data_IF_965934141440
#
_entry.id   IF_965934141440
#
_cell.length_a   1.000
_cell.length_b   1.000
_cell.length_c   1.000
_cell.angle_alpha   90.00
_cell.angle_beta   90.00
_cell.angle_gamma   90.00
#
_symmetry.space_group_name_H-M   'P 1'
#
loop_
_entity.id
_entity.type
_entity.pdbx_description
1 polymer ?
#
# COMPACT_ATOMS: atom_id res chain seq x y z
N UNK A 1 -66.30 29.84 23.13
CA UNK A 1 -65.06 28.26 23.05
C UNK A 1 -64.93 27.81 21.96
N UNK A 2 -63.94 27.85 21.35
CA UNK A 2 -63.45 27.24 20.05
C UNK A 2 -62.80 26.35 20.02
N UNK A 3 -62.92 24.94 19.94
CA UNK A 3 -62.14 23.84 19.72
C UNK A 3 -61.23 24.26 18.30
N UNK A 4 -59.57 24.02 18.93
CA UNK A 4 -58.67 23.86 17.92
C UNK A 4 -57.74 22.62 17.58
N UNK A 5 -58.85 21.83 16.72
CA UNK A 5 -57.79 20.62 16.48
C UNK A 5 -56.63 20.71 16.04
N UNK A 6 -55.37 20.35 16.84
CA UNK A 6 -54.10 20.15 16.44
C UNK A 6 -53.89 18.89 15.93
N UNK A 7 -53.78 18.82 14.18
CA UNK A 7 -54.00 17.93 13.34
C UNK A 7 -51.87 17.58 13.73
N UNK A 8 -51.56 16.28 14.58
CA UNK A 8 -50.08 16.05 14.45
C UNK A 8 -49.94 15.42 12.58
N UNK A 9 -48.50 15.80 12.04
CA UNK A 9 -47.88 15.54 11.13
C UNK A 9 -47.96 13.72 11.33
N UNK A 10 -48.35 13.02 10.39
CA UNK A 10 -47.48 11.44 10.64
C UNK A 10 -46.22 11.48 10.13
N UNK A 11 -45.12 10.78 10.62
CA UNK A 11 -43.87 10.75 10.45
C UNK A 11 -43.72 10.53 9.10
N UNK A 12 -43.70 10.67 8.13
CA UNK A 12 -42.63 10.50 6.51
C UNK A 12 -41.60 9.76 6.74
N UNK A 13 -41.84 8.57 6.77
CA UNK A 13 -40.81 7.49 6.59
C UNK A 13 -40.28 7.32 5.40
N UNK A 14 -39.58 8.35 5.16
CA UNK A 14 -37.93 8.22 4.45
C UNK A 14 -37.07 7.39 4.94
N UNK A 15 -36.96 5.97 4.71
CA UNK A 15 -36.07 5.57 4.73
C UNK A 15 -34.99 5.43 3.36
N UNK A 16 -34.33 6.04 3.54
CA UNK A 16 -33.19 6.22 2.77
C UNK A 16 -33.02 5.17 1.29
N UNK A 17 -33.43 5.32 0.71
CA UNK A 17 -33.47 3.85 -0.57
C UNK A 17 -31.63 3.21 -0.75
N UNK A 18 -31.72 2.34 -0.54
CA UNK A 18 -30.62 1.31 -0.87
C UNK A 18 -30.07 1.84 -2.06
N UNK A 19 -29.79 2.75 -2.54
CA UNK A 19 -29.12 2.98 -4.28
C UNK A 19 -28.55 1.59 -4.48
N UNK A 20 -28.97 0.96 -5.69
CA UNK A 20 -28.50 -0.58 -6.01
C UNK A 20 -27.21 -0.73 -6.25
N UNK A 21 -26.28 -1.48 -5.82
CA UNK A 21 -25.15 -1.72 -5.96
C UNK A 21 -24.75 -1.87 -7.51
N UNK A 22 -24.35 -1.00 -8.18
CA UNK A 22 -24.35 -0.60 -9.52
C UNK A 22 -23.30 -1.73 -9.94
N UNK A 23 -23.80 -2.81 -10.40
CA UNK A 23 -23.03 -3.99 -11.27
C UNK A 23 -22.07 -3.21 -12.40
N UNK A 24 -20.59 -3.95 -12.05
CA UNK A 24 -19.59 -3.19 -13.46
C UNK A 24 -20.64 -3.28 -14.73
N UNK A 25 -20.88 -1.94 -15.34
CA UNK A 25 -21.36 -2.27 -16.96
C UNK A 25 -19.91 -2.82 -17.42
N UNK A 26 -20.44 -3.87 -18.96
CA UNK A 26 -19.37 -4.43 -19.99
C UNK A 26 -18.42 -3.89 -20.36
N UNK A 27 -18.64 -2.36 -20.17
CA UNK A 27 -17.38 -0.78 -20.67
C UNK A 27 -16.53 -0.39 -19.15
N UNK A 28 -16.75 -1.46 -18.16
CA UNK A 28 -16.01 -1.20 -17.27
C UNK A 28 -14.98 -2.33 -16.84
N UNK A 29 -15.72 -3.65 -17.16
CA UNK A 29 -14.83 -4.39 -17.02
C UNK A 29 -12.88 -4.67 -18.12
N UNK A 30 -13.33 -4.07 -18.64
CA UNK A 30 -11.83 -3.92 -19.78
C UNK A 30 -10.80 -3.22 -19.06
N UNK A 31 -11.19 -1.90 -18.20
CA UNK A 31 -10.42 -0.91 -17.49
C UNK A 31 -9.83 -2.29 -15.85
N UNK A 32 -10.79 -2.66 -15.32
CA UNK A 32 -10.21 -3.46 -14.57
C UNK A 32 -8.91 -4.49 -15.06
N UNK A 33 -9.25 -4.97 -15.93
CA UNK A 33 -8.36 -5.73 -16.86
C UNK A 33 -7.06 -5.47 -17.53
N UNK A 34 -7.19 -4.07 -17.65
CA UNK A 34 -5.95 -3.14 -17.82
C UNK A 34 -4.98 -2.60 -16.84
N UNK A 35 -5.85 -2.34 -15.51
CA UNK A 35 -5.08 -2.19 -14.70
C UNK A 35 -4.26 -3.35 -13.85
N UNK A 36 -4.94 -4.86 -14.11
CA UNK A 36 -4.49 -5.69 -13.64
C UNK A 36 -3.30 -6.34 -14.27
N UNK A 37 -2.71 -6.00 -16.11
CA UNK A 37 -2.63 -6.66 -16.70
C UNK A 37 -0.76 -5.43 -16.79
N UNK A 38 -1.48 -3.80 -16.44
CA UNK A 38 -0.41 -2.99 -16.05
C UNK A 38 0.72 -3.62 -14.70
N UNK A 39 -0.19 -3.82 -13.27
CA UNK A 39 0.33 -3.89 -11.93
C UNK A 39 1.31 -5.25 -12.31
N UNK A 40 0.49 -6.76 -12.44
CA UNK A 40 1.26 -7.69 -13.10
C UNK A 40 2.23 -7.68 -14.12
N UNK A 41 2.35 -6.98 -14.70
CA UNK A 41 3.21 -6.48 -15.77
C UNK A 41 4.39 -5.78 -15.27
N UNK A 42 3.95 -4.83 -14.94
CA UNK A 42 5.23 -4.03 -13.68
C UNK A 42 5.88 -4.87 -13.09
N UNK A 43 5.25 -6.03 -12.13
CA UNK A 43 5.61 -6.61 -11.18
C UNK A 43 6.62 -7.88 -12.15
N UNK A 44 6.16 -8.40 -13.10
CA UNK A 44 6.43 -9.16 -13.72
C UNK A 44 8.09 -8.90 -14.46
N UNK A 45 7.84 -7.26 -14.71
CA UNK A 45 8.98 -6.67 -15.65
C UNK A 45 10.41 -6.43 -14.22
N UNK A 46 9.73 -5.73 -13.30
CA UNK A 46 10.93 -5.72 -12.66
C UNK A 46 11.57 -7.43 -11.52
N UNK A 47 10.60 -8.45 -11.32
CA UNK A 47 11.27 -9.46 -11.10
C UNK A 47 11.76 -10.22 -12.32
N UNK A 48 11.91 -9.95 -13.60
CA UNK A 48 12.76 -10.57 -14.82
C UNK A 48 13.39 -9.91 -15.41
N UNK A 49 13.87 -8.80 -14.84
CA UNK A 49 14.65 -7.66 -15.95
C UNK A 49 16.02 -7.73 -16.15
N UNK A 50 16.95 -8.58 -14.76
CA UNK A 50 17.87 -9.39 -14.94
C UNK A 50 18.57 -10.27 -16.13
N UNK A 51 17.30 -10.75 -16.51
CA UNK A 51 17.79 -12.04 -17.67
C UNK A 51 17.04 -11.16 -18.64
N UNK A 52 17.47 -9.77 -19.21
CA UNK A 52 16.82 -9.21 -20.49
C UNK A 52 18.22 -8.47 -20.74
N UNK A 53 18.85 -9.37 -22.17
CA UNK A 53 19.96 -8.49 -22.61
C UNK A 53 20.30 -6.88 -22.44
N UNK A 54 19.14 -6.47 -22.97
CA UNK A 54 18.93 -4.97 -23.19
C UNK A 54 19.10 -4.18 -21.65
N UNK A 55 18.88 -4.58 -20.47
CA UNK A 55 18.36 -4.60 -19.21
C UNK A 55 19.41 -4.46 -18.66
N UNK A 56 21.15 -5.67 -18.96
CA UNK A 56 21.90 -6.02 -18.52
C UNK A 56 23.18 -5.15 -19.25
N UNK A 57 23.28 -4.68 -20.68
CA UNK A 57 23.81 -3.67 -21.15
C UNK A 57 23.94 -2.57 -20.59
N UNK A 58 22.20 -2.16 -20.45
CA UNK A 58 22.00 -0.40 -20.10
C UNK A 58 23.04 -0.64 -18.99
N UNK A 59 22.62 -1.49 -17.34
CA UNK A 59 23.22 -1.39 -16.07
C UNK A 59 25.17 -1.20 -16.59
N UNK A 60 25.60 -2.35 -17.35
CA UNK A 60 27.17 -2.40 -17.68
C UNK A 60 27.08 -0.80 -18.37
N UNK A 61 26.68 -0.38 -19.08
CA UNK A 61 27.10 1.09 -19.42
C UNK A 61 26.92 2.12 -18.38
N UNK A 62 25.99 1.98 -17.87
CA UNK A 62 25.36 2.89 -16.77
C UNK A 62 26.57 3.15 -15.49
N UNK A 63 27.01 1.68 -15.02
CA UNK A 63 28.34 0.81 -14.62
C UNK A 63 29.56 2.04 -14.85
N UNK A 64 29.58 1.59 -16.45
CA UNK A 64 30.98 1.83 -17.24
C UNK A 64 31.13 3.84 -16.85
N UNK A 65 29.87 4.51 -17.12
CA UNK A 65 30.33 6.16 -16.62
C UNK A 65 30.02 6.39 -15.53
N UNK A 66 30.27 5.38 -14.82
CA UNK A 66 30.41 6.20 -13.04
C UNK A 66 29.13 6.38 -12.56
N UNK A 67 27.94 6.27 -12.74
CA UNK A 67 26.77 5.96 -12.38
C UNK A 67 26.35 4.91 -10.97
N UNK A 68 25.97 5.30 -10.04
CA UNK A 68 26.36 5.01 -8.64
C UNK A 68 25.34 3.51 -8.44
N UNK A 69 25.48 2.93 -8.00
CA UNK A 69 24.98 1.24 -8.18
C UNK A 69 23.55 2.23 -7.40
N UNK A 70 23.67 3.18 -5.74
CA UNK A 70 22.52 3.67 -5.50
C UNK A 70 21.33 4.11 -6.27
N UNK A 71 21.37 4.81 -7.37
CA UNK A 71 20.95 5.37 -8.32
C UNK A 71 20.28 4.87 -9.49
N UNK A 72 21.40 3.66 -9.94
CA UNK A 72 20.88 2.29 -10.95
C UNK A 72 19.76 1.81 -11.02
N UNK A 73 19.66 1.38 -9.45
CA UNK A 73 18.47 0.56 -8.48
C UNK A 73 17.27 1.23 -8.14
N UNK A 74 17.44 2.61 -8.83
CA UNK A 74 15.80 3.32 -8.65
C UNK A 74 14.79 2.85 -10.67
N UNK A 75 15.38 1.65 -11.39
CA UNK A 75 14.16 1.17 -12.73
C UNK A 75 13.40 0.90 -11.82
N UNK A 76 13.46 0.18 -10.58
CA UNK A 76 11.60 -0.90 -10.25
C UNK A 76 11.15 0.27 -10.12
N UNK A 77 11.55 1.00 -9.23
CA UNK A 77 10.61 2.08 -8.57
C UNK A 77 10.28 3.20 -10.05
N UNK A 78 11.03 3.28 -11.02
CA UNK A 78 10.35 3.99 -12.51
C UNK A 78 9.59 3.32 -13.05
N UNK A 79 9.40 1.69 -13.19
CA UNK A 79 8.87 1.33 -13.47
C UNK A 79 7.14 0.79 -12.97
N UNK A 80 7.45 0.71 -11.66
CA UNK A 80 5.90 0.88 -10.73
C UNK A 80 5.32 2.08 -11.18
N UNK A 81 6.18 3.36 -10.97
CA UNK A 81 5.39 4.75 -11.12
C UNK A 81 4.66 4.86 -12.18
N UNK A 82 5.63 4.32 -13.75
CA UNK A 82 4.92 4.41 -14.82
C UNK A 82 3.67 3.48 -14.89
N UNK A 83 3.59 2.46 -14.77
CA UNK A 83 2.47 1.60 -14.95
C UNK A 83 1.32 1.98 -14.12
N UNK A 84 1.71 2.52 -12.77
CA UNK A 84 0.40 3.55 -12.05
C UNK A 84 0.14 4.42 -12.77
N UNK A 85 0.77 5.56 -12.67
CA UNK A 85 0.32 6.64 -13.90
C UNK A 85 -0.36 6.35 -15.19
N UNK A 86 0.48 5.55 -15.72
CA UNK A 86 -0.41 4.94 -17.15
C UNK A 86 -2.00 4.45 -16.62
N UNK A 87 -2.45 3.44 -15.89
CA UNK A 87 -3.11 3.05 -15.56
C UNK A 87 -4.28 4.10 -14.65
N UNK A 88 -3.62 4.69 -14.21
CA UNK A 88 -4.39 5.98 -13.56
C UNK A 88 -5.03 6.93 -14.41
N UNK A 89 -3.82 7.13 -15.61
CA UNK A 89 -4.43 8.27 -16.52
C UNK A 89 -5.68 7.82 -17.63
N UNK A 90 -5.30 6.06 -18.10
CA UNK A 90 -6.41 5.57 -18.50
C UNK A 90 -7.95 5.78 -17.97
N UNK A 91 -7.79 5.39 -16.45
CA UNK A 91 -9.08 5.65 -15.83
C UNK A 91 -9.83 6.87 -15.98
N UNK A 92 -8.46 7.89 -15.34
CA UNK A 92 -9.36 8.86 -15.21
C UNK A 92 -9.65 9.71 -16.45
N UNK A 93 -8.99 9.27 -17.78
CA UNK A 93 -9.81 9.69 -18.70
C UNK A 93 -11.09 8.90 -19.48
N UNK A 94 -11.47 7.93 -19.30
CA UNK A 94 -12.68 6.84 -18.93
C UNK A 94 -13.69 7.74 -18.03
N UNK A 95 -13.14 7.97 -17.01
CA UNK A 95 -14.25 8.26 -15.62
C UNK A 95 -13.92 9.43 -15.12
N UNK A 96 -13.31 10.27 -15.64
CA UNK A 96 -13.44 11.52 -15.32
C UNK A 96 -12.08 11.92 -14.52
N UNK A 97 -12.18 12.89 -13.83
CA UNK A 97 -11.44 13.22 -12.65
C UNK A 97 -9.56 13.23 -13.03
N UNK A 98 -8.79 13.50 -11.77
CA UNK A 98 -7.41 13.84 -12.09
C UNK A 98 -6.76 12.31 -12.04
N UNK A 99 -5.52 11.87 -12.26
CA UNK A 99 -4.90 10.72 -11.93
C UNK A 99 -4.84 10.74 -10.77
N UNK A 100 -3.95 11.81 -9.76
CA UNK A 100 -3.48 12.17 -8.48
C UNK A 100 -5.02 11.70 -7.87
N UNK A 101 -5.95 11.63 -7.69
CA UNK A 101 -7.35 11.51 -7.18
C UNK A 101 -7.61 10.35 -7.26
N UNK A 102 -7.16 9.72 -8.49
CA UNK A 102 -7.43 8.21 -8.71
C UNK A 102 -6.69 7.30 -8.02
N UNK A 103 -5.27 7.64 -7.90
CA UNK A 103 -4.25 6.96 -7.53
C UNK A 103 -4.52 7.33 -5.67
N UNK A 104 -5.73 8.04 -5.13
CA UNK A 104 -5.20 8.54 -3.60
C UNK A 104 -4.07 9.45 -2.90
N UNK A 105 -3.44 9.78 -4.18
CA UNK A 105 -2.07 10.76 -4.02
C UNK A 105 -2.33 12.24 -3.11
N UNK A 106 -3.70 12.80 -4.20
CA UNK A 106 -4.19 14.11 -3.73
C UNK A 106 -5.21 13.72 -2.68
N UNK A 107 -5.50 14.99 -1.73
CA UNK A 107 -5.97 15.51 -0.37
C UNK A 107 -5.23 15.06 0.60
N UNK A 108 -5.01 16.05 1.68
CA UNK A 108 -4.52 16.22 2.86
C UNK A 108 -5.72 16.10 4.02
N UNK A 109 -6.15 14.55 4.18
CA UNK A 109 -6.81 14.69 5.53
C UNK A 109 -6.00 14.86 6.86
N UNK A 110 -7.09 15.82 7.78
CA UNK A 110 -6.28 16.50 8.59
C UNK A 110 -6.04 15.34 9.59
N UNK A 111 -4.87 14.61 9.75
CA UNK A 111 -4.62 13.85 11.35
C UNK A 111 -4.15 12.62 10.66
N UNK A 112 -3.49 12.14 9.06
CA UNK A 112 -3.09 11.31 8.65
C UNK A 112 -1.75 11.14 9.47
N UNK A 113 -0.73 12.79 9.33
CA UNK A 113 0.77 12.78 9.82
C UNK A 113 0.38 12.26 11.59
N UNK A 114 -0.57 12.78 12.07
CA UNK A 114 -0.61 12.41 13.81
C UNK A 114 -0.64 10.75 13.59
N UNK A 115 -1.75 9.96 12.81
CA UNK A 115 -1.98 8.84 12.90
C UNK A 115 -0.31 7.97 12.31
N UNK A 116 0.21 8.83 11.50
CA UNK A 116 1.52 7.88 10.98
C UNK A 116 2.04 7.89 12.25
N UNK A 117 2.85 9.18 12.91
CA UNK A 117 3.46 9.11 13.95
C UNK A 117 3.31 8.65 15.09
N UNK A 118 2.29 8.23 15.37
CA UNK A 118 1.29 7.40 16.57
C UNK A 118 1.89 6.17 16.36
N UNK A 119 1.18 5.70 14.84
CA UNK A 119 1.40 4.00 14.47
C UNK A 119 2.55 3.43 14.52
N UNK A 120 3.32 4.33 13.85
CA UNK A 120 5.10 3.80 13.50
C UNK A 120 5.81 3.92 14.90
N UNK A 121 5.43 4.58 15.60
CA UNK A 121 6.49 4.80 17.00
C UNK A 121 6.70 3.48 17.47
N UNK A 122 6.11 2.66 17.77
CA UNK A 122 6.20 1.29 18.62
C UNK A 122 7.41 0.54 17.96
N UNK A 123 7.35 0.58 16.06
CA UNK A 123 8.34 0.29 15.40
C UNK A 123 9.44 0.84 15.24
N UNK A 124 9.72 1.99 15.11
CA UNK A 124 10.67 2.92 15.34
C UNK A 124 11.12 3.01 16.33
N UNK A 125 10.71 3.42 17.47
CA UNK A 125 11.38 3.36 19.48
C UNK A 125 11.71 2.31 19.45
N UNK A 126 10.80 0.56 19.45
CA UNK A 126 11.37 -0.60 19.56
C UNK A 126 12.56 -0.96 18.75
N UNK A 127 12.63 -0.33 17.07
CA UNK A 127 13.71 -0.74 16.20
C UNK A 127 14.87 0.16 17.05
N UNK A 128 14.97 1.14 17.33
CA UNK A 128 16.09 1.85 17.95
C UNK A 128 16.41 1.10 19.42
N UNK A 129 15.58 1.17 20.10
CA UNK A 129 16.33 0.42 21.57
C UNK A 129 16.47 -1.10 21.33
N UNK A 130 16.28 -1.65 20.19
CA UNK A 130 17.02 -2.88 19.92
C UNK A 130 17.97 -2.75 19.57
N UNK A 131 18.17 -2.14 18.57
CA UNK A 131 19.80 -1.45 17.51
C UNK A 131 20.62 -1.13 18.86
N UNK A 132 20.08 -0.40 19.60
CA UNK A 132 20.96 0.25 20.72
C UNK A 132 21.57 -1.65 21.83
N UNK A 133 20.68 -1.88 22.21
CA UNK A 133 20.92 -3.15 22.54
C UNK A 133 21.97 -4.18 22.00
N UNK A 134 21.55 -4.32 20.76
CA UNK A 134 22.27 -5.39 19.79
C UNK A 134 23.79 -4.47 19.70
N UNK A 135 24.21 -3.40 19.36
CA UNK A 135 25.36 -2.72 19.13
C UNK A 135 25.26 -1.95 17.84
N UNK A 136 23.82 -2.55 16.90
CA UNK A 136 24.16 -2.56 15.86
C UNK A 136 23.53 -1.36 15.39
N UNK A 137 23.56 0.18 15.74
CA UNK A 137 22.93 1.63 15.08
C UNK A 137 24.23 1.88 14.72
N UNK A 138 24.44 1.24 13.49
CA UNK A 138 25.97 2.27 12.85
C UNK A 138 24.76 3.44 12.12
N UNK A 139 25.76 4.25 12.27
CA UNK A 139 25.33 6.12 12.22
C UNK A 139 26.23 6.15 10.53
N UNK A 140 26.78 5.51 10.37
CA UNK A 140 27.46 5.89 9.03
C UNK A 140 26.81 5.69 7.69
N UNK A 141 25.83 7.16 7.48
CA UNK A 141 25.28 7.53 6.47
C UNK A 141 25.05 6.74 5.11
N UNK A 142 27.01 6.75 4.62
CA UNK A 142 27.42 6.30 3.49
C UNK A 142 26.94 4.93 3.04
N UNK A 143 27.56 4.34 4.16
CA UNK A 143 27.01 2.48 4.45
C UNK A 143 25.24 2.33 4.55
N UNK A 144 24.78 2.91 5.13
CA UNK A 144 23.30 2.60 5.62
C UNK A 144 22.40 3.23 4.35
N UNK A 145 23.07 4.49 3.90
CA UNK A 145 22.22 4.58 2.68
C UNK A 145 21.87 3.96 1.69
N UNK A 146 22.34 2.91 0.93
CA UNK A 146 21.72 1.71 -0.26
C UNK A 146 20.47 0.93 0.08
N UNK A 147 20.09 0.37 1.61
CA UNK A 147 19.61 0.48 2.11
C UNK A 147 18.23 0.83 2.85
N UNK A 148 18.61 1.95 3.16
CA UNK A 148 17.83 3.18 3.57
C UNK A 148 16.86 3.56 2.21
N UNK A 149 17.88 3.98 1.18
CA UNK A 149 17.12 4.20 -0.11
C UNK A 149 16.15 2.82 -1.01
N UNK A 150 16.52 1.70 -0.37
CA UNK A 150 15.72 0.96 -1.04
C UNK A 150 14.56 0.44 -0.01
N UNK A 151 14.97 -0.17 0.69
CA UNK A 151 14.03 -0.64 1.60
C UNK A 151 12.76 0.31 2.65
N UNK A 152 13.25 1.70 2.73
CA UNK A 152 12.71 2.88 3.04
C UNK A 152 11.46 3.30 2.37
N UNK A 153 12.64 3.87 1.07
CA UNK A 153 11.88 5.04 0.17
C UNK A 153 11.27 4.13 -0.99
N UNK A 154 12.42 3.10 -1.92
CA UNK A 154 11.78 2.96 -3.38
C UNK A 154 10.56 1.80 -2.94
N UNK A 155 10.57 0.92 -1.88
CA UNK A 155 10.19 -0.43 -2.26
C UNK A 155 8.51 0.22 -1.51
N UNK A 156 8.38 0.83 -0.10
CA UNK A 156 7.06 1.47 0.41
C UNK A 156 6.55 2.25 -1.14
N UNK A 157 7.21 3.10 -1.52
CA UNK A 157 6.58 3.92 -2.91
C UNK A 157 5.79 3.32 -3.58
N UNK A 158 6.73 2.04 -4.54
CA UNK A 158 6.44 1.52 -6.00
C UNK A 158 5.44 -0.09 -5.38
N UNK A 159 5.82 -0.17 -4.24
CA UNK A 159 4.92 -1.44 -4.15
C UNK A 159 3.61 -0.83 -3.81
N UNK A 160 3.13 -0.06 -2.74
CA UNK A 160 2.08 0.47 -2.66
C UNK A 160 1.00 1.31 -3.81
N UNK A 161 2.17 2.27 -5.03
CA UNK A 161 1.74 2.43 -6.01
C UNK A 161 0.87 1.34 -6.91
N UNK A 162 1.45 -0.01 -7.13
CA UNK A 162 0.92 -0.80 -7.82
C UNK A 162 -0.59 -1.39 -7.01
N UNK A 163 -0.12 -1.65 -5.93
CA UNK A 163 -0.86 -2.51 -5.37
C UNK A 163 -1.99 -2.38 -4.33
N UNK A 164 -1.76 -0.85 -3.93
CA UNK A 164 -3.39 -0.17 -3.61
C UNK A 164 -3.49 1.06 -4.62
N UNK A 165 -2.70 1.80 -4.98
CA UNK A 165 -3.00 2.38 -6.02
C UNK A 165 -3.79 1.98 -7.36
N UNK A 166 -2.88 1.06 -8.19
CA UNK A 166 -3.36 0.78 -9.05
C UNK A 166 -4.65 -0.36 -9.45
N UNK A 167 -4.21 -1.51 -8.33
CA UNK A 167 -4.73 -2.40 -8.42
C UNK A 167 -6.07 -2.22 -7.39
N UNK A 168 -6.13 -1.70 -6.45
CA UNK A 168 -6.90 -1.62 -5.92
C UNK A 168 -7.85 0.02 -5.99
N UNK A 169 -7.31 1.61 -5.71
CA UNK A 169 -7.79 2.56 -5.71
C UNK A 169 -8.30 2.61 -7.12
N UNK A 170 -7.83 2.43 -8.20
CA UNK A 170 -7.92 2.58 -9.80
C UNK A 170 -9.30 1.70 -9.89
N UNK A 171 -9.36 0.34 -9.29
CA UNK A 171 -10.29 -0.32 -9.63
C UNK A 171 -11.65 -0.31 -8.57
N UNK A 172 -11.70 0.31 -7.30
CA UNK A 172 -12.32 0.90 -6.30
C UNK A 172 -13.35 1.97 -7.11
N UNK A 173 -12.43 3.06 -8.01
CA UNK A 173 -13.27 3.84 -8.79
C UNK A 173 -14.40 3.17 -9.81
N UNK A 174 -14.56 1.97 -10.07
CA UNK A 174 -15.03 1.22 -11.12
C UNK A 174 -15.93 0.34 -10.54
N UNK A 175 -15.89 -0.11 -8.77
CA UNK A 175 -16.84 -1.23 -8.49
C UNK A 175 -17.05 -0.90 -7.41
N UNK A 176 -16.76 0.46 -6.75
CA UNK A 176 -17.26 0.86 -5.33
C UNK A 176 -15.95 0.87 -4.06
N UNK A 177 -15.97 1.63 -3.08
CA UNK A 177 -15.21 0.78 -2.57
C UNK A 177 -15.99 -0.01 -0.91
N UNK A 178 -17.11 -0.65 -1.39
CA UNK A 178 -17.64 -1.61 -0.61
C UNK A 178 -18.39 -2.25 -1.34
N UNK A 179 -18.21 -3.44 -0.77
CA UNK A 179 -18.91 -4.44 -1.03
C UNK A 179 -18.14 -5.70 -1.04
N UNK A 180 -18.83 -6.83 -1.68
CA UNK A 180 -18.43 -8.29 -1.93
C UNK A 180 -17.12 -7.94 -3.03
N UNK A 181 -17.45 -7.47 -4.23
CA UNK A 181 -16.56 -7.04 -5.25
C UNK A 181 -15.31 -6.41 -5.03
N UNK A 182 -15.32 -5.47 -4.14
CA UNK A 182 -14.36 -4.64 -3.56
C UNK A 182 -13.36 -5.70 -2.48
N UNK A 183 -14.05 -6.66 -2.04
CA UNK A 183 -12.97 -6.98 -1.17
C UNK A 183 -12.33 -8.31 -1.71
N UNK A 184 -12.71 -9.03 -2.89
CA UNK A 184 -12.65 -10.22 -3.57
C UNK A 184 -11.36 -9.60 -4.44
N UNK A 185 -11.55 -7.87 -4.90
CA UNK A 185 -10.33 -7.17 -5.41
C UNK A 185 -9.47 -7.32 -4.50
N UNK A 186 -9.65 -6.72 -3.55
CA UNK A 186 -8.41 -6.54 -1.99
C UNK A 186 -7.93 -7.73 -1.76
N UNK A 187 -8.51 -8.66 -1.93
CA UNK A 187 -7.78 -10.23 -1.48
C UNK A 187 -7.04 -10.30 -2.60
N UNK A 188 -7.48 -10.67 -3.64
CA UNK A 188 -6.23 -11.21 -4.89
C UNK A 188 -5.19 -10.25 -5.00
N UNK A 189 -5.51 -8.67 -4.94
CA UNK A 189 -4.32 -7.61 -4.73
C UNK A 189 -3.14 -8.05 -3.66
N UNK A 190 -3.82 -8.87 -2.48
CA UNK A 190 -3.20 -8.57 -1.52
C UNK A 190 -2.44 -9.89 -1.64
N UNK A 191 -2.82 -10.85 -1.81
CA UNK A 191 -2.22 -12.14 -2.30
C UNK A 191 -1.04 -12.40 -3.69
N UNK A 192 -1.13 -11.29 -4.68
CA UNK A 192 -0.38 -10.66 -5.67
C UNK A 192 1.21 -9.84 -4.94
N UNK A 193 0.89 -9.01 -4.06
CA UNK A 193 1.68 -8.96 -3.11
C UNK A 193 2.06 -9.65 -2.07
N UNK A 194 1.64 -10.32 -1.42
CA UNK A 194 2.39 -11.90 -1.04
C UNK A 194 3.19 -12.62 -1.38
N UNK A 195 2.68 -12.74 -3.11
CA UNK A 195 3.12 -14.00 -3.33
C UNK A 195 5.12 -13.20 -4.03
N UNK A 196 5.24 -11.80 -3.73
CA UNK A 196 6.28 -11.06 -4.21
C UNK A 196 7.86 -11.12 -3.60
N UNK A 197 6.68 -11.47 -1.89
CA UNK A 197 7.56 -11.45 -0.95
C UNK A 197 8.62 -12.84 -0.74
N UNK A 198 7.91 -13.87 -1.19
CA UNK A 198 8.39 -15.22 -1.07
C UNK A 198 9.82 -15.69 -2.25
N UNK A 199 10.71 -16.38 -2.05
CA UNK A 199 11.31 -16.74 -2.41
C UNK A 199 10.96 -18.07 -3.15
N UNK A 200 10.50 -18.12 -4.32
CA UNK A 200 9.55 -19.50 -4.81
C UNK A 200 10.76 -21.14 -5.06
N UNK A 201 12.01 -20.34 -4.89
CA UNK A 201 12.70 -21.16 -5.40
C UNK A 201 13.79 -22.38 -4.89
N UNK A 202 13.20 -22.69 -3.90
CA UNK A 202 13.80 -24.02 -2.99
C UNK A 202 13.36 -24.56 -1.82
N UNK A 203 12.48 -23.37 -1.39
CA UNK A 203 11.68 -24.17 0.12
C UNK A 203 10.50 -23.10 0.29
N UNK A 204 9.45 -24.06 -0.71
CA UNK A 204 7.81 -23.19 -0.67
C UNK A 204 7.56 -23.55 0.55
N UNK A 205 7.57 -24.93 1.84
CA UNK A 205 7.00 -24.97 2.68
C UNK A 205 7.33 -23.83 3.45
N UNK A 206 9.18 -23.78 3.79
CA UNK A 206 9.36 -22.61 4.53
C UNK A 206 8.72 -21.03 4.02
N UNK A 207 8.48 -21.07 3.16
CA UNK A 207 7.96 -19.80 2.48
C UNK A 207 6.41 -19.44 3.32
N UNK A 208 5.55 -20.63 3.28
CA UNK A 208 3.73 -19.99 3.51
C UNK A 208 3.42 -19.20 4.44
N UNK A 209 4.54 -19.26 5.59
CA UNK A 209 4.05 -18.01 6.76
C UNK A 209 4.75 -17.03 6.32
N UNK A 210 5.19 -16.70 5.51
CA UNK A 210 5.66 -15.04 4.74
C UNK A 210 5.13 -14.72 3.99
N UNK A 211 3.95 -15.96 2.97
CA UNK A 211 3.18 -15.55 2.16
C UNK A 211 2.32 -15.05 2.91
N UNK A 212 1.40 -15.49 4.18
CA UNK A 212 0.40 -15.73 4.31
C UNK A 212 0.30 -14.39 5.56
N UNK A 213 1.29 -14.13 6.27
CA UNK A 213 1.21 -12.94 6.68
C UNK A 213 1.53 -11.38 5.99
N UNK A 214 2.12 -11.32 4.74
CA UNK A 214 2.05 -10.45 4.44
C UNK A 214 0.83 -10.07 3.15
N UNK A 215 0.33 -11.25 3.05
CA UNK A 215 -1.12 -11.38 2.26
C UNK A 215 -2.38 -10.49 3.18
N UNK A 216 -1.86 -11.20 4.25
CA UNK A 216 -3.07 -10.50 5.44
C UNK A 216 -2.55 -9.40 5.70
N UNK A 217 -1.43 -8.98 5.95
CA UNK A 217 -1.16 -7.14 5.79
C UNK A 217 -1.54 -6.86 4.91
N UNK A 218 -1.48 -7.11 3.47
CA UNK A 218 -1.81 -6.70 2.84
C UNK A 218 -3.34 -6.18 2.35
N UNK A 219 -4.30 -7.11 2.92
CA UNK A 219 -5.78 -6.89 3.16
C UNK A 219 -5.80 -5.55 4.18
N UNK A 220 -5.36 -5.76 5.45
CA UNK A 220 -4.91 -4.54 6.34
C UNK A 220 -4.75 -3.23 5.92
N UNK A 221 -3.76 -3.03 4.85
CA UNK A 221 -3.77 -2.19 4.09
C UNK A 221 -4.73 -1.48 3.00
N UNK A 222 -5.21 -2.81 2.57
CA UNK A 222 -6.95 -1.82 1.67
C UNK A 222 -7.61 -1.73 2.84
N UNK A 223 -7.89 -1.79 3.86
CA UNK A 223 -8.68 -1.89 4.83
C UNK A 223 -8.31 0.10 5.36
N UNK A 224 -6.99 0.31 5.57
CA UNK A 224 -6.71 1.53 6.07
C UNK A 224 -6.62 2.74 4.71
N UNK A 225 -6.63 2.05 3.16
CA UNK A 225 -6.99 3.09 2.39
C UNK A 225 -8.21 2.95 2.25
N UNK A 226 -9.33 2.39 2.76
CA UNK A 226 -10.28 2.49 1.88
C UNK A 226 -11.21 3.37 3.37
N UNK A 227 -10.50 3.66 4.36
CA UNK A 227 -10.94 4.50 5.59
C UNK A 227 -10.45 5.62 5.48
N UNK A 228 -9.16 6.01 4.87
CA UNK A 228 -8.56 7.16 4.82
C UNK A 228 -8.69 7.91 3.25
N UNK A 229 -8.83 6.85 2.71
CA UNK A 229 -8.97 7.51 1.07
C UNK A 229 -7.58 8.19 0.47
N UNK A 230 -6.50 7.77 1.30
CA UNK A 230 -5.36 8.05 0.95
C UNK A 230 -3.96 7.24 0.93
N UNK A 231 -3.42 7.82 -0.36
CA UNK A 231 -2.21 6.35 -0.33
C UNK A 231 -1.26 6.50 0.39
N UNK A 232 -1.09 7.41 0.85
CA UNK A 232 0.02 8.37 1.93
C UNK A 232 0.06 7.52 3.00
N UNK A 233 -1.43 7.38 3.56
CA UNK A 233 -0.96 6.32 4.67
C UNK A 233 -0.44 5.02 5.04
N UNK A 234 -0.73 4.47 3.71
CA UNK A 234 0.17 2.87 3.26
C UNK A 234 1.45 2.99 3.20
N UNK A 235 2.10 4.55 2.00
CA UNK A 235 3.38 4.49 1.78
C UNK A 235 3.77 4.49 3.03
N UNK A 236 3.52 5.67 3.96
CA UNK A 236 3.90 6.06 5.11
C UNK A 236 4.04 4.68 6.47
N UNK A 237 3.06 3.92 6.74
CA UNK A 237 3.22 2.98 7.64
C UNK A 237 3.91 2.00 7.45
N UNK A 238 4.33 1.41 5.75
CA UNK A 238 5.18 0.32 5.37
C UNK A 238 6.83 1.03 5.33
N UNK A 239 7.05 2.48 4.80
CA UNK A 239 8.02 2.98 5.28
C UNK A 239 8.60 3.04 6.62
N UNK A 240 7.22 3.43 7.66
CA UNK A 240 7.94 3.52 8.78
C UNK A 240 8.46 2.05 9.66
N UNK A 241 7.18 0.91 8.96
CA UNK A 241 7.69 -0.14 9.42
C UNK A 241 9.21 -1.15 9.14
N UNK A 242 9.43 -0.51 7.98
CA UNK A 242 11.01 -0.78 7.13
C UNK A 242 11.76 -0.25 7.90
N UNK A 243 11.81 1.26 8.53
CA UNK A 243 12.56 1.75 8.63
C UNK A 243 13.07 1.13 10.79
N UNK A 244 11.95 1.04 10.54
CA UNK A 244 12.29 0.36 11.75
C UNK A 244 12.69 -1.45 12.17
N UNK A 245 12.20 -2.19 10.89
CA UNK A 245 13.13 -3.42 10.68
C UNK A 245 14.74 -2.49 10.49
N UNK A 246 15.02 -1.73 9.83
CA UNK A 246 16.49 -1.42 9.52
C UNK A 246 17.30 -1.25 10.91
N UNK A 247 16.64 -0.25 11.73
CA UNK A 247 17.04 0.04 12.98
C UNK A 247 17.37 -0.61 13.72
N UNK A 248 16.50 -2.08 13.39
CA UNK A 248 16.99 -3.52 14.80
C UNK A 248 17.89 -3.61 14.07
N UNK A 249 18.87 -3.80 12.91
CA UNK A 249 19.69 -4.19 12.24
C UNK A 249 19.49 -5.68 11.55
N UNK A 250 18.05 -6.11 11.76
CA UNK A 250 17.48 -7.08 10.80
C UNK A 250 17.34 -7.45 9.19
N UNK A 251 18.13 -8.30 9.16
CA UNK A 251 18.46 -8.30 7.88
C UNK A 251 17.59 -9.47 6.98
N UNK A 252 16.36 -9.57 7.39
CA UNK A 252 15.06 -11.00 6.88
C UNK A 252 14.13 -9.62 6.34
N UNK A 253 13.79 -10.06 5.12
CA UNK A 253 12.98 -9.63 4.77
C UNK A 253 11.64 -9.87 5.45
N UNK A 254 10.02 -9.48 4.71
CA UNK A 254 9.02 -9.01 5.16
C UNK A 254 8.55 -10.54 6.00
N UNK A 255 8.87 -11.74 5.60
CA UNK A 255 8.33 -12.60 6.34
C UNK A 255 9.14 -13.27 7.84
N UNK A 256 10.82 -12.59 7.69
CA UNK A 256 11.71 -12.96 8.99
C UNK A 256 11.65 -12.16 9.72
N UNK A 257 12.45 -12.60 10.59
CA UNK A 257 12.25 -11.71 12.23
C UNK A 257 11.91 -12.57 13.61
N UNK A 258 13.08 -12.13 14.27
CA UNK A 258 12.88 -12.76 15.82
C UNK A 258 10.97 -12.46 16.28
N UNK A 259 11.21 -12.82 17.42
CA UNK A 259 9.98 -12.43 17.86
C UNK A 259 9.85 -11.20 18.63
N UNK A 260 10.87 -10.41 18.77
CA UNK A 260 10.69 -9.27 18.98
C UNK A 260 10.05 -8.66 17.88
N UNK A 261 10.75 -8.23 16.61
CA UNK A 261 10.35 -7.82 15.69
C UNK A 261 9.12 -7.78 15.29
N UNK A 262 8.28 -9.34 15.68
CA UNK A 262 7.34 -9.79 15.39
C UNK A 262 5.95 -9.10 15.90
N UNK A 263 6.43 -8.77 17.95
CA UNK A 263 5.62 -8.15 18.64
C UNK A 263 5.39 -6.62 18.30
N UNK A 264 6.70 -5.91 17.68
CA UNK A 264 6.40 -4.84 17.45
C UNK A 264 5.49 -4.76 16.02
N UNK A 265 5.59 -5.24 14.91
CA UNK A 265 5.19 -5.40 14.43
C UNK A 265 3.58 -5.44 14.68
N UNK A 266 3.10 -6.46 15.20
CA UNK A 266 1.73 -6.66 15.89
C UNK A 266 1.32 -5.13 16.74
N UNK A 267 2.46 -4.74 17.65
CA UNK A 267 1.84 -3.25 18.31
C UNK A 267 1.85 -2.40 17.29
N UNK A 268 2.43 -2.03 16.42
CA UNK A 268 2.40 -0.96 15.02
C UNK A 268 1.12 -1.30 14.30
N UNK A 269 0.64 -2.54 14.27
CA UNK A 269 -0.81 -3.07 13.55
C UNK A 269 -2.14 -2.46 14.74
N UNK A 270 -1.77 -3.02 16.21
CA UNK A 270 -2.85 -2.63 16.80
C UNK A 270 -3.11 -0.94 16.85
N UNK A 271 -2.21 -0.27 16.76
CA UNK A 271 -1.56 1.39 17.62
C UNK A 271 -2.32 1.86 16.13
N UNK A 272 -2.37 1.26 14.97
CA UNK A 272 -2.42 1.86 13.55
C UNK A 272 -4.27 1.63 13.70
N UNK A 273 -4.57 0.67 14.00
CA UNK A 273 -5.91 0.29 14.04
C UNK A 273 -6.86 0.79 15.09
N UNK A 274 -6.34 0.83 15.95
CA UNK A 274 -7.30 1.92 16.94
C UNK A 274 -7.36 3.32 16.61
N UNK A 275 -5.88 3.77 16.30
CA UNK A 275 -5.91 5.46 15.59
C UNK A 275 -6.95 5.31 15.06
N UNK A 276 -7.05 4.63 13.61
CA UNK A 276 -7.71 4.72 12.28
C UNK A 276 -9.43 4.63 12.78
N UNK A 277 -9.21 3.71 13.55
CA UNK A 277 -10.40 3.53 14.44
C UNK A 277 -11.33 4.83 15.12
N UNK A 278 -10.21 5.84 15.76
CA UNK A 278 -10.71 6.76 16.72
C UNK A 278 -10.93 8.13 15.62
N UNK A 279 -10.15 8.00 14.92
CA UNK A 279 -10.12 9.67 13.60
C UNK A 279 -10.50 9.20 12.34
N UNK A 280 -10.58 8.12 11.65
CA UNK A 280 -11.20 8.17 10.68
C UNK A 280 -12.85 8.27 10.40
N UNK A 281 -13.50 8.34 12.02
CA UNK A 281 -15.14 8.85 12.06
C UNK A 281 -15.37 9.91 11.52
N UNK A 282 -14.47 10.69 11.84
CA UNK A 282 -14.50 12.08 11.58
C UNK A 282 -14.58 12.92 10.24
N UNK A 283 -14.83 11.84 9.51
CA UNK A 283 -14.31 11.89 8.18
C UNK A 283 -15.27 11.51 7.43
N UNK A 284 -16.20 11.28 7.73
CA UNK A 284 -17.70 10.74 7.31
C UNK A 284 -19.11 11.60 7.61
N UNK A 285 -18.94 12.33 8.34
CA UNK A 285 -19.44 13.56 9.41
C UNK A 285 -19.38 14.62 8.68
#
# INVERSE_FOLDING_TARGET
MTDRGTTCPSPDSDSPSETPESRPTKSRAWLIAVCWILGVGAVAATRFRSQWDAYRSIHQWAANNGIPSSLRNYDSLLIYILAAVIGAAIVSKVLGGRTTETLRLSGSQSGIARMLALATAPMILGGIAVGLVRGGLNFDLSAAWPTFSSGVIRAPIGEELIFRGLLVACVARMIGWHGRVFWINAVFASLAFGSIHVPWNHDALGSWPAFLVTSAGGVWYVWLLARWRSLWVSIGLHAGMNLGWMLMGASGGAGGGGWIENILRVATIAVATKATLRMSKRVES
#
